data_IF_415210520741
#
_entry.id   IF_415210520741
#
_cell.length_a   1.000
_cell.length_b   1.000
_cell.length_c   1.000
_cell.angle_alpha   90.00
_cell.angle_beta   90.00
_cell.angle_gamma   90.00
#
_symmetry.space_group_name_H-M   'P 1'
#
loop_
_entity.id
_entity.type
_entity.pdbx_description
1 polymer ?
#
# COMPACT_ATOMS: atom_id res chain seq x y z
N UNK A 1 -20.00 17.62 22.24
CA UNK A 1 -20.22 15.69 21.42
C UNK A 1 -20.50 15.25 22.92
N UNK A 2 -21.57 14.98 23.64
CA UNK A 2 -22.04 14.58 24.67
C UNK A 2 -23.13 13.49 24.57
N UNK A 3 -22.73 12.18 24.59
CA UNK A 3 -24.03 11.03 24.60
C UNK A 3 -23.29 9.72 23.92
N UNK A 4 -22.29 9.40 23.36
CA UNK A 4 -21.58 8.67 22.63
C UNK A 4 -22.69 7.95 22.40
N UNK A 5 -22.22 6.44 22.62
CA UNK A 5 -23.09 5.06 22.52
C UNK A 5 -24.58 4.94 22.47
N UNK A 6 -24.67 5.80 23.70
CA UNK A 6 -26.08 5.74 24.45
C UNK A 6 -27.05 6.96 23.86
N UNK A 7 -26.72 7.99 23.23
CA UNK A 7 -27.35 8.71 22.72
C UNK A 7 -27.78 8.39 21.31
N UNK A 8 -26.76 7.56 20.87
CA UNK A 8 -27.13 6.93 19.30
C UNK A 8 -28.41 6.14 19.31
N UNK A 9 -28.19 4.81 20.50
CA UNK A 9 -29.23 4.17 20.96
C UNK A 9 -30.88 4.95 20.70
N UNK A 10 -30.90 5.93 21.87
CA UNK A 10 -31.65 6.77 21.80
C UNK A 10 -32.68 7.57 20.83
N UNK A 11 -32.16 8.06 19.71
CA UNK A 11 -31.76 8.39 18.18
C UNK A 11 -32.47 7.21 17.32
N UNK A 12 -32.90 5.96 17.63
CA UNK A 12 -32.83 5.10 17.16
C UNK A 12 -32.21 4.52 15.45
N UNK A 13 -31.10 4.91 15.42
CA UNK A 13 -30.02 4.76 14.68
C UNK A 13 -29.93 3.35 14.38
N UNK A 14 -29.45 3.10 13.25
CA UNK A 14 -29.10 1.57 12.75
C UNK A 14 -27.99 0.85 13.45
N UNK A 15 -28.16 0.09 14.63
CA UNK A 15 -26.89 -0.54 15.41
C UNK A 15 -27.18 -2.39 14.44
N UNK A 16 -25.53 -2.80 14.30
CA UNK A 16 -25.09 -3.94 13.63
C UNK A 16 -24.94 -4.43 15.10
N UNK A 17 -25.27 -5.41 15.80
CA UNK A 17 -25.25 -6.34 17.25
C UNK A 17 -25.71 -7.75 16.29
N UNK A 18 -23.59 -7.94 15.98
CA UNK A 18 -23.67 -9.30 15.57
C UNK A 18 -21.89 -9.40 15.16
N UNK A 19 -21.43 -10.64 14.98
CA UNK A 19 -20.12 -10.76 14.47
C UNK A 19 -19.64 -10.06 13.57
N UNK A 20 -18.67 -8.98 14.01
CA UNK A 20 -18.04 -8.28 12.94
C UNK A 20 -17.72 -9.24 11.45
N UNK A 21 -17.93 -8.75 10.36
CA UNK A 21 -17.89 -9.56 9.64
C UNK A 21 -16.44 -9.70 9.35
N UNK A 22 -16.20 -10.92 8.83
CA UNK A 22 -14.41 -10.78 8.63
C UNK A 22 -14.08 -10.46 6.99
N UNK A 23 -15.43 -10.08 6.17
CA UNK A 23 -15.12 -9.23 4.76
C UNK A 23 -15.64 -8.03 4.88
N UNK A 24 -14.76 -7.20 4.60
CA UNK A 24 -14.97 -5.75 3.87
C UNK A 24 -14.96 -6.53 2.03
N UNK A 25 -16.14 -6.09 1.40
CA UNK A 25 -15.91 -6.74 0.26
C UNK A 25 -15.02 -5.54 -0.31
N UNK A 26 -13.98 -5.33 -0.25
CA UNK A 26 -13.41 -4.18 -0.94
C UNK A 26 -12.85 -4.85 -2.04
N UNK A 27 -13.61 -4.16 -3.19
CA UNK A 27 -12.51 -4.34 -4.86
C UNK A 27 -12.35 -3.34 -5.05
N UNK A 28 -10.40 -3.07 -5.26
CA UNK A 28 -9.05 -2.57 -5.51
C UNK A 28 -10.08 -2.03 -6.76
N UNK A 29 -10.31 -0.27 -6.59
CA UNK A 29 -10.67 0.70 -8.02
C UNK A 29 -8.99 0.85 -8.65
N UNK A 30 -8.34 0.11 -9.40
CA UNK A 30 -7.19 0.43 -9.57
C UNK A 30 -7.03 1.56 -10.66
N UNK A 31 -6.66 3.26 -10.26
CA UNK A 31 -6.32 4.16 -10.83
C UNK A 31 -5.27 4.22 -11.80
N UNK A 32 -5.34 4.59 -13.09
CA UNK A 32 -4.08 4.90 -14.00
C UNK A 32 -2.58 4.66 -13.42
N UNK A 33 -2.08 3.65 -13.73
CA UNK A 33 -0.88 3.49 -13.32
C UNK A 33 -0.65 2.37 -11.96
N UNK A 34 -1.15 1.90 -11.68
CA UNK A 34 -1.55 1.11 -10.58
C UNK A 34 -1.82 -0.33 -11.59
N UNK A 35 -0.71 -1.09 -11.23
CA UNK A 35 -0.61 -2.64 -11.56
C UNK A 35 -0.90 -3.34 -10.60
N UNK A 36 -1.85 -4.81 -11.55
CA UNK A 36 -2.21 -5.72 -10.62
C UNK A 36 -1.00 -6.71 -10.07
N UNK A 37 -1.45 -7.30 -9.23
CA UNK A 37 -0.94 -8.25 -8.52
C UNK A 37 -0.01 -9.18 -9.19
N UNK A 38 -0.99 -10.09 -10.47
CA UNK A 38 0.18 -10.61 -11.00
C UNK A 38 1.17 -10.22 -12.31
N UNK A 39 1.09 -8.91 -12.51
CA UNK A 39 1.80 -8.17 -13.37
C UNK A 39 3.11 -7.80 -12.61
N UNK A 40 2.66 -7.42 -11.47
CA UNK A 40 4.03 -7.10 -10.20
C UNK A 40 4.48 -8.33 -10.84
N UNK A 41 4.44 -9.28 -9.99
CA UNK A 41 4.59 -10.48 -9.88
C UNK A 41 5.52 -10.78 -11.30
N UNK A 42 4.83 -10.71 -12.20
CA UNK A 42 6.01 -10.81 -13.56
C UNK A 42 7.22 -9.75 -13.32
N UNK A 43 6.86 -8.46 -13.38
CA UNK A 43 7.60 -8.01 -13.44
C UNK A 43 9.03 -7.80 -12.36
N UNK A 44 9.00 -8.25 -11.16
CA UNK A 44 9.59 -8.87 -9.88
C UNK A 44 10.48 -10.02 -10.45
N UNK A 45 9.73 -10.88 -11.18
CA UNK A 45 10.46 -12.26 -11.42
C UNK A 45 11.24 -12.10 -12.60
N UNK A 46 10.70 -10.94 -13.53
CA UNK A 46 11.68 -10.52 -14.69
C UNK A 46 12.77 -9.38 -14.93
N UNK A 47 12.27 -8.79 -13.68
CA UNK A 47 13.24 -7.55 -13.18
C UNK A 47 14.16 -6.67 -14.51
N UNK A 48 13.20 -6.44 -15.36
CA UNK A 48 13.99 -5.55 -16.43
C UNK A 48 15.03 -4.21 -16.28
N UNK A 49 16.08 -4.44 -16.68
CA UNK A 49 17.28 -3.85 -16.45
C UNK A 49 17.07 -2.34 -16.56
N UNK A 50 16.17 -1.21 -17.30
CA UNK A 50 15.76 -0.87 -17.12
C UNK A 50 14.25 -0.05 -16.08
N UNK A 51 14.27 -0.68 -15.15
CA UNK A 51 13.09 -1.08 -13.95
C UNK A 51 13.73 -0.84 -12.49
N UNK A 52 13.36 -0.03 -11.60
CA UNK A 52 13.84 0.21 -10.37
C UNK A 52 12.74 -0.51 -9.63
N UNK A 53 12.71 -1.40 -9.11
CA UNK A 53 11.65 -1.44 -7.73
C UNK A 53 11.64 -0.82 -6.72
N UNK A 54 11.09 -0.25 -6.16
CA UNK A 54 11.01 0.98 -5.32
C UNK A 54 10.25 0.71 -4.00
N UNK A 55 10.96 0.02 -2.94
CA UNK A 55 10.17 -0.86 -1.80
C UNK A 55 9.86 0.95 -0.63
N UNK A 56 8.56 1.22 -0.63
CA UNK A 56 8.02 2.80 0.23
C UNK A 56 7.91 2.07 1.78
N UNK A 57 7.88 0.57 2.29
CA UNK A 57 8.11 0.10 3.43
C UNK A 57 8.87 0.76 4.42
N UNK A 58 8.37 0.30 6.05
CA UNK A 58 9.75 0.60 6.45
C UNK A 58 10.38 -0.81 6.60
N UNK A 59 11.84 0.05 7.34
CA UNK A 59 13.17 -0.70 7.90
C UNK A 59 12.52 -2.54 8.04
N UNK A 60 12.10 -2.20 9.18
CA UNK A 60 11.74 -3.76 10.22
C UNK A 60 10.92 -4.75 9.07
N UNK A 61 10.19 -3.94 8.18
CA UNK A 61 9.51 -5.36 7.26
C UNK A 61 10.17 -5.43 5.89
N UNK A 62 10.90 -4.47 5.86
CA UNK A 62 11.81 -4.62 4.34
C UNK A 62 13.28 -6.06 5.15
N UNK A 63 13.32 -6.05 6.33
CA UNK A 63 14.19 -6.78 7.06
C UNK A 63 13.80 -8.24 7.34
N UNK A 64 12.41 -8.06 7.05
CA UNK A 64 11.79 -9.28 7.11
C UNK A 64 11.47 -9.93 5.82
N UNK A 65 11.78 -9.32 4.65
CA UNK A 65 11.77 -9.74 3.53
C UNK A 65 11.71 -9.19 2.60
N UNK A 66 12.45 -8.40 2.01
CA UNK A 66 13.02 -7.33 0.27
C UNK A 66 12.92 -8.33 -0.86
N UNK A 67 12.26 -7.68 -1.99
CA UNK A 67 12.80 -8.15 -3.07
C UNK A 67 14.11 -8.25 -3.60
N UNK A 68 14.59 -8.96 -4.49
CA UNK A 68 15.92 -8.92 -4.57
C UNK A 68 15.91 -7.65 -5.84
N UNK A 69 16.76 -6.89 -5.38
CA UNK A 69 16.97 -5.50 -6.58
C UNK A 69 16.16 -4.32 -6.27
N UNK A 70 15.28 -4.39 -5.40
CA UNK A 70 14.49 -3.17 -4.86
C UNK A 70 15.49 -2.43 -4.09
N UNK A 71 15.03 -1.15 -4.08
CA UNK A 71 15.49 0.03 -3.64
C UNK A 71 14.70 0.11 -2.02
N UNK A 72 15.10 0.13 -0.79
CA UNK A 72 14.46 0.55 0.44
C UNK A 72 14.14 2.21 0.49
N UNK A 73 13.71 2.66 0.00
CA UNK A 73 12.94 3.94 0.87
C UNK A 73 11.45 4.61 0.92
N UNK A 74 11.93 4.01 2.80
CA UNK A 74 10.37 4.47 3.35
C UNK A 74 9.22 6.08 2.79
N UNK A 75 8.59 5.97 2.85
CA UNK A 75 7.87 7.27 2.63
C UNK A 75 7.66 8.16 3.00
N UNK A 76 8.39 8.05 4.58
CA UNK A 76 8.25 9.90 4.82
C UNK A 76 9.57 10.00 4.28
N UNK A 77 10.57 9.75 4.00
CA UNK A 77 11.89 9.72 3.48
C UNK A 77 11.88 9.92 2.22
N UNK A 78 10.99 9.65 1.24
CA UNK A 78 10.72 9.72 -0.17
C UNK A 78 11.11 10.60 -0.66
N UNK A 79 9.94 11.60 -0.25
CA UNK A 79 10.29 13.03 -0.79
C UNK A 79 12.02 13.89 -0.69
N UNK A 80 12.02 13.37 0.68
CA UNK A 80 13.74 14.42 0.81
C UNK A 80 15.20 13.38 -0.35
N UNK A 81 14.85 11.98 -0.84
CA UNK A 81 15.33 11.17 -1.41
C UNK A 81 15.14 10.77 -2.83
N UNK A 82 14.10 11.67 -3.34
CA UNK A 82 13.58 11.75 -4.75
C UNK A 82 15.06 12.00 -5.59
N UNK A 83 15.56 12.86 -5.16
CA UNK A 83 16.89 12.54 -5.49
C UNK A 83 17.78 11.90 -6.55
N UNK A 84 17.58 10.56 -5.59
CA UNK A 84 18.31 9.28 -5.32
C UNK A 84 17.88 7.86 -6.30
N UNK A 85 16.82 8.44 -7.07
CA UNK A 85 15.97 7.75 -8.26
C UNK A 85 16.46 8.33 -9.42
N UNK A 86 17.22 7.03 -9.90
CA UNK A 86 17.23 6.87 -11.51
C UNK A 86 16.26 7.47 -12.21
N UNK A 87 15.84 8.89 -13.16
CA UNK A 87 15.20 9.20 -13.52
C UNK A 87 15.21 9.05 -15.29
N UNK A 88 15.72 8.37 -15.97
CA UNK A 88 15.86 7.60 -16.73
C UNK A 88 15.45 5.89 -16.85
N UNK A 89 15.11 5.62 -15.65
CA UNK A 89 14.57 4.20 -15.62
C UNK A 89 13.24 4.82 -15.15
N UNK A 90 12.04 3.51 -15.41
CA UNK A 90 10.86 3.42 -14.79
C UNK A 90 10.80 2.31 -13.21
N UNK A 91 10.38 3.66 -12.76
CA UNK A 91 10.57 3.17 -11.17
C UNK A 91 8.91 2.91 -10.58
N UNK A 92 8.79 1.48 -10.38
CA UNK A 92 7.56 0.90 -9.55
C UNK A 92 7.50 1.08 -8.44
N UNK A 93 6.56 1.90 -7.55
CA UNK A 93 6.27 1.44 -6.08
C UNK A 93 5.97 0.36 -5.61
N UNK A 94 6.33 -0.32 -4.70
CA UNK A 94 5.75 -1.23 -4.06
C UNK A 94 5.41 -0.65 -2.54
N UNK A 95 4.35 -1.23 -1.43
CA UNK A 95 3.75 -1.21 -0.56
C UNK A 95 3.00 -2.51 -0.21
N UNK A 96 3.32 -3.32 1.44
CA UNK A 96 3.06 -4.28 1.68
C UNK A 96 1.59 -4.49 1.61
N UNK A 97 0.21 -3.39 1.20
CA UNK A 97 -1.15 -3.33 0.65
C UNK A 97 -1.57 -2.67 -0.46
N UNK A 98 -0.51 -1.86 -0.77
CA UNK A 98 -0.80 -0.98 -1.72
C UNK A 98 -1.72 0.01 -1.80
N UNK A 99 -1.56 0.76 -0.36
CA UNK A 99 -2.47 1.56 0.21
C UNK A 99 -1.39 3.02 0.29
N UNK A 100 0.01 2.42 0.57
CA UNK A 100 1.08 3.40 0.83
C UNK A 100 2.01 4.12 -0.40
N UNK A 101 1.34 2.95 -1.88
CA UNK A 101 1.61 2.82 -3.14
C UNK A 101 0.84 3.59 -3.99
N UNK A 102 -0.27 4.01 -3.54
CA UNK A 102 -1.10 4.89 -4.50
C UNK A 102 -0.48 6.60 -4.45
#
# INVERSE_FOLDING_TARGET
MTGGFNAWKAAGYEMYAGQAGKMIAYAPKPRPGDIGIDAFKQLVASTPADTLILDVRNQDEANAGMLKGAKLIPDEELVARMGELPKDKRIVTHCATGVRAE
#
